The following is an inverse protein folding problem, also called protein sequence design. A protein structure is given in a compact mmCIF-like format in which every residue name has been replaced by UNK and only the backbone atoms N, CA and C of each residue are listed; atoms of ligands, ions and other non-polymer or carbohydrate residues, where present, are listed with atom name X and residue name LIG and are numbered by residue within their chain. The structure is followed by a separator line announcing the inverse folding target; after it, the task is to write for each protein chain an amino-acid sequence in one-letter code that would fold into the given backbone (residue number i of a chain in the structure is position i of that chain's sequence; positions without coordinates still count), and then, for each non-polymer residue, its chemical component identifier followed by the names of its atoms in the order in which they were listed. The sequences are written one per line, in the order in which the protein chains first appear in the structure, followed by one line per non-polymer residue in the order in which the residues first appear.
data_IF_036822719520
#
_entry.id   IF_036822719520
#
_cell.length_a   1.000
_cell.length_b   1.000
_cell.length_c   1.000
_cell.angle_alpha   90.00
_cell.angle_beta   90.00
_cell.angle_gamma   90.00
#
_symmetry.space_group_name_H-M   'P 1'
#
loop_
_entity.id
_entity.type
_entity.pdbx_description
1 polymer ?
#
# COMPACT_ATOMS: atom_id res chain seq x y z
N UNK A 1 4.49 -17.92 -4.71
CA UNK A 1 4.19 -18.69 -3.41
C UNK A 1 4.76 -17.39 -2.27
N UNK A 2 4.12 -17.08 -1.49
CA UNK A 2 4.65 -15.59 -0.36
C UNK A 2 4.15 -16.19 0.74
N UNK A 3 6.34 -16.67 1.46
CA UNK A 3 6.10 -16.85 2.75
C UNK A 3 6.36 -15.36 3.66
N UNK A 4 5.86 -15.24 4.75
CA UNK A 4 5.95 -14.22 5.44
C UNK A 4 6.30 -14.75 6.76
N UNK A 5 7.31 -14.44 7.29
CA UNK A 5 8.16 -15.28 8.65
C UNK A 5 6.98 -14.65 10.04
N UNK A 6 6.81 -15.25 10.68
CA UNK A 6 6.22 -15.28 11.88
C UNK A 6 5.54 -13.45 12.35
N UNK A 7 3.99 -13.44 12.53
CA UNK A 7 3.40 -12.63 12.94
C UNK A 7 1.92 -12.72 12.63
N UNK A 8 1.10 -12.87 13.58
CA UNK A 8 -0.81 -12.98 12.86
C UNK A 8 -0.88 -12.01 12.24
N UNK A 9 -0.53 -11.84 10.77
CA UNK A 9 -1.51 -10.68 10.05
C UNK A 9 -2.72 -11.37 9.10
N UNK A 10 -3.37 -10.62 9.80
CA UNK A 10 -5.11 -10.89 9.40
C UNK A 10 -5.10 -11.30 7.86
N UNK A 11 -6.17 -12.03 7.41
CA UNK A 11 -6.58 -12.21 6.07
C UNK A 11 -7.02 -11.08 5.62
N UNK A 12 -7.66 -10.33 6.56
CA UNK A 12 -7.67 -9.26 5.73
C UNK A 12 -6.65 -8.19 5.28
N UNK A 13 -5.59 -8.35 6.41
CA UNK A 13 -4.69 -7.18 5.95
C UNK A 13 -3.84 -7.75 4.31
N UNK A 14 -3.19 -9.21 4.37
CA UNK A 14 -2.84 -9.80 3.19
C UNK A 14 -3.88 -9.64 1.94
N UNK A 15 -5.01 -9.05 1.99
CA UNK A 15 -5.83 -9.23 0.76
C UNK A 15 -5.77 -7.65 0.76
N UNK A 16 -5.71 -6.59 1.41
CA UNK A 16 -5.40 -5.00 1.39
C UNK A 16 -4.19 -4.71 0.67
N UNK A 17 -3.20 -5.38 1.40
CA UNK A 17 -1.40 -5.08 0.79
C UNK A 17 -1.51 -5.99 -0.71
N UNK A 18 -1.89 -7.22 -0.88
CA UNK A 18 -2.09 -7.22 -2.18
C UNK A 18 -2.85 -6.79 -3.11
N UNK A 19 -3.67 -5.85 -3.15
CA UNK A 19 -4.65 -5.40 -3.63
C UNK A 19 -3.60 -3.97 -4.09
N UNK A 20 -3.55 -3.46 -3.40
CA UNK A 20 -2.13 -1.98 -3.02
C UNK A 20 -1.03 -2.53 -4.24
N UNK A 21 -0.61 -3.36 -3.88
CA UNK A 21 0.35 -3.90 -5.00
C UNK A 21 0.20 -4.43 -6.21
N UNK A 22 -1.05 -4.91 -6.44
CA UNK A 22 -2.02 -5.06 -7.70
C UNK A 22 -1.95 -3.88 -8.57
N UNK A 23 -2.29 -2.38 -8.02
CA UNK A 23 -2.24 -1.30 -8.09
C UNK A 23 -1.11 -0.73 -8.58
N UNK A 24 0.10 -0.66 -8.06
CA UNK A 24 1.18 -0.05 -7.88
C UNK A 24 1.66 -1.07 -9.36
N UNK A 25 1.52 -2.23 -9.42
CA UNK A 25 2.07 -3.24 -10.57
C UNK A 25 1.36 -2.36 -12.12
N UNK A 26 0.07 -1.75 -11.65
CA UNK A 26 -0.94 -1.11 -13.21
C UNK A 26 -0.14 0.13 -13.13
N UNK A 27 0.67 0.71 -12.42
CA UNK A 27 0.79 2.05 -12.32
C UNK A 27 2.36 1.81 -12.88
N UNK A 28 2.88 0.61 -13.19
CA UNK A 28 3.98 0.76 -13.68
C UNK A 28 5.37 0.24 -12.73
N UNK A 29 4.65 0.21 -11.41
CA UNK A 29 5.69 -0.24 -9.94
C UNK A 29 5.74 -1.47 -10.09
N UNK A 30 6.16 -2.36 -10.20
CA UNK A 30 6.56 -3.74 -10.66
C UNK A 30 7.28 -4.35 -8.96
N UNK A 31 6.38 -4.98 -8.43
CA UNK A 31 6.86 -5.29 -6.60
C UNK A 31 7.00 -7.06 -7.59
N UNK A 32 8.52 -7.97 -7.43
CA UNK A 32 7.63 -9.15 -7.76
C UNK A 32 7.87 -10.17 -6.74
N UNK A 33 8.02 -9.71 -5.51
CA UNK A 33 8.02 -10.47 -4.26
C UNK A 33 8.05 -8.88 -2.68
N UNK A 34 8.10 -9.56 -1.58
CA UNK A 34 8.27 -9.09 -0.46
C UNK A 34 9.65 -8.55 -0.24
N UNK A 35 10.90 -9.27 -0.73
CA UNK A 35 11.91 -8.67 -0.60
C UNK A 35 12.10 -7.58 -1.41
N UNK A 36 11.54 -7.55 -2.51
CA UNK A 36 11.51 -6.58 -3.17
C UNK A 36 10.74 -4.73 -2.77
N UNK A 37 9.85 -5.69 -1.91
CA UNK A 37 9.14 -4.63 -1.14
C UNK A 37 10.05 -3.80 0.02
N UNK A 38 11.17 -4.15 0.56
CA UNK A 38 12.18 -3.70 1.04
C UNK A 38 13.30 -2.76 0.65
N UNK A 39 12.71 -2.82 -1.06
CA UNK A 39 13.92 -2.03 -1.90
C UNK A 39 13.46 -0.84 -1.33
N UNK A 40 14.56 0.33 -1.84
CA UNK A 40 14.32 2.07 -1.42
C UNK A 40 12.96 2.55 -2.39
N UNK A 41 12.30 3.37 -1.86
CA UNK A 41 10.32 3.61 -2.38
C UNK A 41 11.36 4.32 -3.61
N UNK A 42 11.64 4.44 -4.61
CA UNK A 42 12.03 4.94 -5.89
C UNK A 42 10.23 5.26 -6.42
N UNK A 43 9.93 6.46 -6.07
CA UNK A 43 8.43 6.30 -7.22
C UNK A 43 8.59 8.04 -7.65
N UNK A 44 8.35 8.69 -9.04
CA UNK A 44 8.01 9.70 -9.07
C UNK A 44 6.62 9.79 -8.58
N UNK A 45 6.54 11.52 -8.98
CA UNK A 45 5.65 12.20 -7.84
C UNK A 45 4.29 12.08 -8.43
N UNK A 46 4.51 11.90 -10.11
CA UNK A 46 3.28 11.72 -11.25
C UNK A 46 2.46 10.00 -10.67
N UNK A 47 3.39 8.89 -10.24
CA UNK A 47 3.11 8.10 -10.53
C UNK A 47 2.78 7.76 -8.75
N UNK A 48 3.35 8.64 -8.36
CA UNK A 48 2.70 8.78 -6.71
C UNK A 48 1.20 9.01 -6.73
N UNK A 49 0.79 10.21 -6.94
CA UNK A 49 -0.47 10.80 -6.98
C UNK A 49 -1.24 9.53 -7.69
N UNK A 50 -0.56 9.19 -8.98
CA UNK A 50 -2.08 8.33 -9.75
C UNK A 50 -2.29 6.89 -8.91
N UNK A 51 -0.92 6.71 -8.18
CA UNK A 51 -0.82 4.73 -7.30
C UNK A 51 -1.94 5.35 -5.87
N UNK A 52 -1.89 6.77 -5.35
CA UNK A 52 -3.26 6.93 -4.58
C UNK A 52 -4.46 7.78 -4.93
N UNK A 53 -4.67 8.16 -5.93
CA UNK A 53 -5.79 8.19 -6.63
C UNK A 53 -6.77 6.87 -6.94
N UNK A 54 -6.11 5.91 -7.37
CA UNK A 54 -6.54 4.69 -7.66
C UNK A 54 -6.28 3.78 -6.40
N UNK A 55 -5.89 4.01 -5.15
CA UNK A 55 -6.26 3.20 -4.10
C UNK A 55 -7.20 3.81 -3.39
N UNK A 56 -7.52 5.25 -3.76
CA UNK A 56 -9.01 5.71 -3.02
C UNK A 56 -10.05 5.46 -4.06
N UNK A 57 -9.92 5.15 -5.26
CA UNK A 57 -10.92 4.77 -5.64
C UNK A 57 -11.55 3.26 -5.80
N UNK A 58 -10.58 2.61 -5.44
CA UNK A 58 -10.66 0.96 -5.40
C UNK A 58 -11.66 0.13 -3.94
N UNK A 59 -10.65 1.59 -3.03
CA UNK A 59 -11.33 1.25 -1.57
C UNK A 59 -12.33 2.21 -0.88
N UNK A 60 -12.47 3.21 -2.02
CA UNK A 60 -13.76 4.03 -1.64
C UNK A 60 -13.44 4.72 -0.55
N UNK A 61 -12.18 4.98 0.00
CA UNK A 61 -12.03 6.14 0.96
C UNK A 61 -11.38 7.14 0.54
N UNK A 62 -10.80 7.90 1.55
CA UNK A 62 -9.84 9.03 1.15
C UNK A 62 -8.84 8.96 1.89
N UNK A 63 -7.85 9.23 1.33
CA UNK A 63 -6.05 9.29 1.88
C UNK A 63 -5.93 10.77 2.48
N UNK A 64 -5.83 10.61 3.63
CA UNK A 64 -5.52 12.04 4.10
C UNK A 64 -4.48 12.58 3.42
N UNK A 65 -4.30 14.30 3.34
CA UNK A 65 -3.23 14.61 2.67
C UNK A 65 -2.09 14.95 3.24
N UNK A 66 -1.76 15.12 4.43
CA UNK A 66 -0.73 14.81 5.74
C UNK A 66 -0.27 13.82 5.32
N UNK A 67 -0.19 12.40 4.39
CA UNK A 67 0.21 11.12 4.02
C UNK A 67 0.83 11.72 2.67
N UNK A 68 0.67 12.58 1.65
CA UNK A 68 1.06 12.79 0.33
C UNK A 68 2.55 13.22 0.65
N UNK A 69 2.94 14.17 2.25
CA UNK A 69 4.37 14.85 2.39
C UNK A 69 5.28 13.45 3.38
N UNK A 70 4.84 12.21 3.08
CA UNK A 70 5.73 11.23 3.96
C UNK A 70 6.63 10.57 3.49
N UNK A 71 7.74 10.66 3.87
CA UNK A 71 9.05 10.25 3.99
C UNK A 71 9.17 8.71 3.87
N UNK A 72 8.48 7.87 2.39
CA UNK A 72 8.36 6.72 2.72
C UNK A 72 10.02 6.10 2.15
N UNK A 73 11.06 5.46 3.33
CA UNK A 73 12.27 4.85 2.99
C UNK A 73 11.79 3.52 1.99
N UNK A 74 10.88 2.69 1.89
CA UNK A 74 10.67 0.98 1.22
C UNK A 74 9.21 1.46 0.75
N UNK A 75 9.12 0.61 -0.45
CA UNK A 75 7.89 -0.38 -1.00
C UNK A 75 7.05 -0.69 0.31
N UNK A 76 7.73 -1.41 1.30
CA UNK A 76 7.25 -1.85 2.10
C UNK A 76 6.71 -0.94 3.42
N UNK A 77 7.26 0.28 3.35
CA UNK A 77 6.77 1.01 4.33
C UNK A 77 5.55 2.36 3.90
N UNK A 78 5.56 1.88 2.84
CA UNK A 78 4.23 2.81 2.20
C UNK A 78 3.34 1.80 1.72
N UNK A 79 3.17 0.62 1.49
CA UNK A 79 2.49 -0.66 1.73
C UNK A 79 1.73 -0.84 2.89
N UNK A 80 3.07 -0.49 4.06
CA UNK A 80 2.07 -0.82 5.75
C UNK A 80 1.17 0.70 5.98
N UNK A 81 1.85 1.53 5.51
CA UNK A 81 1.52 2.73 5.80
C UNK A 81 0.02 3.03 5.40
N UNK A 82 -0.19 2.40 4.29
CA UNK A 82 -1.69 2.97 3.29
C UNK A 82 -2.35 1.78 4.05
N UNK A 83 -2.10 0.44 4.29
CA UNK A 83 -3.02 -0.72 5.07
C UNK A 83 -3.38 -0.48 6.18
N UNK A 84 -2.53 0.29 6.64
CA UNK A 84 -3.04 0.73 8.73
C UNK A 84 -4.15 1.65 8.20
N UNK A 85 -4.06 2.99 7.17
CA UNK A 85 -5.29 3.72 6.74
C UNK A 85 -6.32 3.11 6.77
N UNK A 86 -6.20 2.26 6.01
CA UNK A 86 -7.49 1.42 4.85
C UNK A 86 -8.48 0.71 5.85
N UNK A 87 -7.48 0.01 6.68
CA UNK A 87 -7.89 -0.96 7.89
C UNK A 87 -9.01 0.23 9.05
N UNK A 88 -8.06 1.25 9.41
CA UNK A 88 -8.68 2.56 10.21
C UNK A 88 -9.76 2.84 10.09
N UNK A 89 -9.67 3.10 8.14
CA UNK A 89 -10.88 3.73 7.81
C UNK A 89 -12.56 2.73 7.36
N UNK A 90 -12.20 1.15 7.19
CA UNK A 90 -13.22 0.54 7.50
C UNK A 90 -14.10 0.29 8.99
N UNK A 91 -12.97 0.51 9.76
CA UNK A 91 -13.80 -0.06 11.18
C UNK A 91 -14.25 1.08 11.60
N UNK A 92 -14.89 2.54 10.81
CA UNK A 92 -15.55 3.57 11.29
C UNK A 92 -17.34 3.52 11.04
N UNK A 93 -17.47 2.30 10.05
CA UNK A 93 -18.86 1.92 9.92
C UNK A 93 -19.41 0.83 10.91
N UNK A 94 -19.37 0.38 12.28
CA UNK A 94 -20.03 0.15 13.28
C UNK A 94 -21.58 1.17 14.43
#
# INVERSE_FOLDING_TARGET
MLYMYDNEVSYMEKKIANKIISIMNENGIFIDCYDDAESAFEMDSLTFLSTIVDIEENFKVSIPAEFLGNDFKTYLDFINTITEILLSSLVTYE
#
